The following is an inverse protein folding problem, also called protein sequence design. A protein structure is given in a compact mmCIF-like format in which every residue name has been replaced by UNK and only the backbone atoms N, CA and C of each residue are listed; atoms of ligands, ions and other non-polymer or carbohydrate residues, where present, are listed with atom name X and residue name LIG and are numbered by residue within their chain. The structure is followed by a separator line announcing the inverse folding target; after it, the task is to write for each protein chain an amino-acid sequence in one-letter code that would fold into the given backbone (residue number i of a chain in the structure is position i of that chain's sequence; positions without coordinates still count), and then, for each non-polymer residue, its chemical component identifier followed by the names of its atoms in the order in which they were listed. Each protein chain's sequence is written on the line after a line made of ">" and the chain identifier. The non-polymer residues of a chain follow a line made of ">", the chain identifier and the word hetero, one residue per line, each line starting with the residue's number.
data_IF_263164540399
#
_entry.id   IF_263164540399
#
_cell.length_a   1.000
_cell.length_b   1.000
_cell.length_c   1.000
_cell.angle_alpha   90.00
_cell.angle_beta   90.00
_cell.angle_gamma   90.00
#
_symmetry.space_group_name_H-M   'P 1'
#
loop_
_entity.id
_entity.type
_entity.pdbx_description
1 polymer ?
#
# COMPACT_ATOMS: atom_id res chain seq x y z
N UNK A 1 14.10 -5.55 -1.73
CA UNK A 1 13.22 -4.81 -0.79
C UNK A 1 12.29 -3.88 -1.74
N UNK A 2 10.79 -4.45 -1.04
CA UNK A 2 10.11 -3.54 -1.60
C UNK A 2 9.22 -2.16 -0.71
N UNK A 3 9.19 -1.28 -1.48
CA UNK A 3 8.36 0.09 -0.97
C UNK A 3 6.95 0.31 -1.02
N UNK A 4 5.99 0.15 -0.03
CA UNK A 4 4.99 0.31 -0.06
C UNK A 4 4.19 1.58 0.96
N UNK A 5 3.55 1.97 -0.17
CA UNK A 5 3.11 3.19 -0.06
C UNK A 5 1.21 3.50 0.53
N UNK A 6 1.00 3.82 2.60
CA UNK A 6 -0.32 4.06 2.03
C UNK A 6 -0.63 5.11 1.91
N UNK A 7 -0.88 5.64 1.08
CA UNK A 7 -1.34 7.04 0.78
C UNK A 7 -2.96 7.27 1.74
N UNK A 8 -2.57 8.50 2.63
CA UNK A 8 -4.11 8.99 3.26
C UNK A 8 -4.06 10.38 4.73
N UNK A 9 -4.49 10.87 5.39
CA UNK A 9 -4.22 11.51 5.72
C UNK A 9 -4.68 11.11 7.12
N UNK A 10 -4.47 9.99 7.58
CA UNK A 10 -4.49 9.40 8.98
C UNK A 10 -6.12 9.21 9.45
N UNK A 11 -7.05 8.60 8.04
CA UNK A 11 -8.55 8.43 8.54
C UNK A 11 -8.09 6.96 9.09
N UNK A 12 -9.32 6.63 9.67
CA UNK A 12 -9.42 5.30 10.19
C UNK A 12 -9.44 4.04 9.33
N UNK A 13 -10.28 4.42 7.87
CA UNK A 13 -9.32 3.19 6.91
C UNK A 13 -8.24 3.39 6.33
N UNK A 14 -7.72 4.39 6.39
CA UNK A 14 -5.93 4.40 6.43
C UNK A 14 -5.05 3.81 6.86
N UNK A 15 -6.10 3.51 8.67
CA UNK A 15 -4.64 2.87 9.65
C UNK A 15 -5.39 1.58 9.52
N UNK A 16 -6.43 1.07 8.85
CA UNK A 16 -6.55 -0.21 8.97
C UNK A 16 -6.12 -0.62 7.76
N UNK A 17 -5.37 -0.08 6.35
CA UNK A 17 -4.76 -0.40 5.10
C UNK A 17 -3.54 -0.83 5.92
N UNK A 18 -2.83 0.24 6.77
CA UNK A 18 -1.34 0.45 6.94
C UNK A 18 -1.28 -1.07 7.70
N UNK A 19 -2.49 -0.91 9.36
CA UNK A 19 -2.45 -2.91 9.61
C UNK A 19 -2.34 -3.65 8.80
N UNK A 20 -3.64 -4.07 7.78
CA UNK A 20 -3.20 -5.07 6.94
C UNK A 20 -1.94 -5.52 6.44
N UNK A 21 -1.13 -4.07 5.64
CA UNK A 21 0.29 -4.35 5.03
C UNK A 21 0.73 -4.59 5.95
N UNK A 22 1.20 -4.34 6.96
CA UNK A 22 2.16 -5.03 8.02
C UNK A 22 1.71 -6.53 8.20
N UNK A 23 0.58 -6.53 8.50
CA UNK A 23 0.40 -8.24 8.75
C UNK A 23 0.71 -8.88 7.75
N UNK A 24 0.50 -8.51 6.71
CA UNK A 24 0.65 -9.42 4.95
C UNK A 24 2.10 -9.53 4.80
N UNK A 25 3.04 -8.54 5.39
CA UNK A 25 4.39 -8.31 4.85
C UNK A 25 4.93 -9.39 6.20
N UNK A 26 4.58 -9.26 7.06
CA UNK A 26 5.29 -10.26 8.37
C UNK A 26 4.52 -11.61 8.05
N UNK A 27 3.43 -12.21 7.21
CA UNK A 27 2.90 -13.05 7.19
C UNK A 27 3.79 -13.73 6.02
N UNK A 28 3.77 -13.11 5.20
CA UNK A 28 4.96 -13.25 4.07
C UNK A 28 6.30 -13.55 3.97
N UNK A 29 6.74 -13.29 5.33
CA UNK A 29 8.31 -12.76 5.58
C UNK A 29 9.38 -12.20 4.66
N UNK A 30 8.51 -11.50 3.95
CA UNK A 30 9.44 -10.68 2.94
C UNK A 30 9.87 -9.15 3.69
N UNK A 31 10.80 -8.66 3.18
CA UNK A 31 11.56 -7.49 3.41
C UNK A 31 10.65 -6.28 2.64
N UNK A 32 10.32 -5.54 3.58
CA UNK A 32 9.31 -4.77 2.60
C UNK A 32 9.44 -3.35 3.57
N UNK A 33 9.38 -1.93 3.53
CA UNK A 33 9.73 -0.33 3.73
C UNK A 33 8.11 -0.12 3.54
N UNK A 34 7.48 0.25 4.69
CA UNK A 34 6.24 0.56 4.78
C UNK A 34 6.19 1.94 5.19
N UNK A 35 5.71 2.65 4.24
CA UNK A 35 6.01 4.49 4.37
C UNK A 35 4.25 4.52 4.39
N UNK A 36 3.74 5.70 5.47
CA UNK A 36 2.78 6.78 5.77
C UNK A 36 2.86 7.89 3.94
N UNK A 37 2.14 8.13 3.61
CA UNK A 37 2.09 9.12 2.71
C UNK A 37 1.04 10.10 3.16
N UNK A 38 1.02 10.81 3.62
CA UNK A 38 -0.03 11.70 4.58
C UNK A 38 -0.37 13.03 3.87
N UNK A 39 0.97 13.86 3.09
CA UNK A 39 0.57 15.34 2.92
C UNK A 39 0.08 15.19 1.35
N UNK A 40 -0.83 16.47 1.19
CA UNK A 40 -2.31 16.01 -0.05
C UNK A 40 -1.33 16.44 -1.10
N UNK A 41 -0.41 16.88 -1.58
CA UNK A 41 0.06 17.50 -2.57
C UNK A 41 0.96 15.68 -2.87
N UNK A 42 1.58 15.21 -2.00
CA UNK A 42 2.74 13.69 -2.51
C UNK A 42 1.27 12.42 -2.91
N UNK A 43 -0.11 12.73 -2.24
CA UNK A 43 -1.02 11.78 -2.84
C UNK A 43 -1.50 11.82 -3.72
N UNK A 44 -1.48 13.32 -3.92
CA UNK A 44 -2.72 13.73 -5.34
C UNK A 44 -0.68 13.24 -6.81
N UNK A 45 0.14 13.11 -5.97
CA UNK A 45 1.26 13.22 -7.11
C UNK A 45 0.76 11.78 -7.75
N UNK A 46 -0.24 10.81 -7.16
CA UNK A 46 -0.11 9.89 -7.56
C UNK A 46 -1.67 9.55 -8.35
N UNK A 47 -1.84 10.40 -8.66
CA UNK A 47 -3.20 10.86 -9.32
C UNK A 47 -4.72 9.66 -9.12
N UNK A 48 -4.59 9.57 -8.26
CA UNK A 48 -6.07 8.99 -6.84
C UNK A 48 -6.80 9.80 -6.82
N UNK A 49 -8.26 9.66 -6.56
CA UNK A 49 -9.22 10.36 -6.26
C UNK A 49 -9.08 10.43 -5.27
N UNK A 50 -9.25 9.05 -4.68
CA UNK A 50 -10.14 9.07 -3.06
C UNK A 50 -9.00 8.05 -2.10
N UNK A 51 -9.08 8.48 -1.33
CA UNK A 51 -8.53 7.56 -0.45
C UNK A 51 -8.85 6.25 0.77
N UNK A 52 -8.25 5.24 0.75
CA UNK A 52 -7.38 5.14 1.13
C UNK A 52 -6.78 4.62 -0.41
N UNK A 53 -5.44 4.77 -0.39
CA UNK A 53 -4.52 4.58 -1.80
C UNK A 53 -3.28 3.95 -1.21
N UNK A 54 -3.32 2.43 -1.88
CA UNK A 54 -2.04 1.38 -2.07
C UNK A 54 -1.10 1.49 -3.31
N UNK A 55 0.15 1.67 -2.57
CA UNK A 55 1.37 1.82 -3.76
C UNK A 55 2.14 0.77 -3.21
N UNK A 56 2.76 0.27 -4.18
CA UNK A 56 3.83 -0.66 -4.02
C UNK A 56 4.79 -0.39 -5.42
N UNK A 57 6.12 -0.29 -5.07
CA UNK A 57 7.18 0.74 -6.23
C UNK A 57 6.65 1.34 -7.19
N UNK A 58 5.62 2.14 -6.54
CA UNK A 58 5.48 3.47 -7.23
C UNK A 58 4.51 3.17 -8.10
N UNK A 59 3.63 1.84 -7.89
CA UNK A 59 2.62 1.73 -8.95
C UNK A 59 1.61 1.47 -7.43
N UNK A 60 0.27 2.26 -8.39
CA UNK A 60 -0.57 2.21 -7.72
C UNK A 60 -1.89 1.18 -7.38
N UNK A 61 -1.85 0.12 -6.81
CA UNK A 61 -2.64 -1.08 -6.86
C UNK A 61 -4.12 -1.22 -6.38
N UNK A 62 -4.23 0.15 -5.22
CA UNK A 62 -5.53 -0.09 -5.12
C UNK A 62 -5.93 1.36 -4.57
N UNK A 63 -6.96 2.18 -4.81
CA UNK A 63 -7.41 3.45 -4.04
C UNK A 63 -8.95 3.31 -4.08
N UNK A 64 -9.32 4.44 -2.90
CA UNK A 64 -10.35 3.97 -2.44
C UNK A 64 -11.19 3.50 -2.11
N UNK A 65 -10.58 2.27 -1.60
CA UNK A 65 -11.45 1.14 -0.60
C UNK A 65 -9.81 0.29 0.12
N UNK A 66 -10.52 -0.20 1.15
CA UNK A 66 -9.74 -1.03 2.11
C UNK A 66 -9.57 -2.75 1.12
N UNK A 67 -8.40 -2.76 0.40
CA UNK A 67 -8.28 -4.61 -0.11
C UNK A 67 -8.27 -5.85 0.83
N UNK A 68 -8.83 -6.58 0.65
CA UNK A 68 -8.90 -7.67 1.71
C UNK A 68 -7.20 -7.71 1.95
N UNK A 69 -6.56 -8.69 3.08
CA UNK A 69 -5.57 -9.74 3.31
C UNK A 69 -5.07 -10.29 1.99
N UNK A 70 -5.88 -10.99 1.36
CA UNK A 70 -5.45 -11.53 0.44
C UNK A 70 -5.06 -10.85 -0.85
N UNK A 71 -6.10 -9.64 -1.02
CA UNK A 71 -5.96 -8.84 -2.66
C UNK A 71 -4.45 -8.71 -2.28
N UNK A 72 -4.11 -8.14 -0.96
CA UNK A 72 -2.60 -7.27 -0.72
C UNK A 72 -1.49 -8.12 -0.52
N UNK A 73 -1.78 -9.93 -0.41
CA UNK A 73 -0.98 -10.88 -0.87
C UNK A 73 -0.15 -10.99 -2.30
N UNK A 74 -1.61 -11.35 -2.85
CA UNK A 74 -1.00 -10.95 -4.21
C UNK A 74 -0.90 -9.63 -4.93
N UNK A 75 -1.09 -8.73 -5.05
CA UNK A 75 -0.37 -7.72 -4.86
C UNK A 75 1.15 -7.65 -4.78
N UNK A 76 1.82 -7.93 -3.37
CA UNK A 76 2.77 -8.03 -3.13
C UNK A 76 3.43 -9.38 -3.77
N UNK A 77 2.95 -10.05 -3.94
CA UNK A 77 3.67 -11.80 -5.09
C UNK A 77 3.95 -11.01 -6.17
N UNK A 78 2.83 -10.38 -7.11
CA UNK A 78 3.15 -9.54 -8.12
C UNK A 78 4.80 -8.75 -8.48
N UNK A 79 4.30 -7.94 -7.41
CA UNK A 79 5.37 -7.08 -7.31
C UNK A 79 6.71 -7.57 -7.26
N UNK A 80 6.84 -8.64 -6.29
CA UNK A 80 7.80 -9.59 -6.30
C UNK A 80 8.32 -10.10 -7.58
N UNK A 81 7.44 -10.68 -8.41
CA UNK A 81 7.80 -11.44 -9.60
C UNK A 81 8.27 -10.74 -10.65
N UNK A 82 7.83 -8.84 -10.71
CA UNK A 82 8.65 -7.68 -12.08
C UNK A 82 9.75 -7.33 -11.12
N UNK A 83 10.30 -7.50 -9.76
CA UNK A 83 11.37 -7.23 -9.67
C UNK A 83 13.10 -8.07 -9.61
N UNK A 84 12.43 -9.04 -10.19
CA UNK A 84 13.61 -10.18 -10.28
C UNK A 84 14.53 -9.40 -11.29
#
# INVERSE_FOLDING_TARGET
>A
MLTIKVLGSGCANCKKLEAIAHQVVDQMGIQAEIIKVTEYPDIMAYNIMSTPGLVINEKVVSSGRIPTPAEVTTFLASALETTS
#
